data_IF_660113641736
#
_entry.id   IF_660113641736
#
_cell.length_a   1.000
_cell.length_b   1.000
_cell.length_c   1.000
_cell.angle_alpha   90.00
_cell.angle_beta   90.00
_cell.angle_gamma   90.00
#
_symmetry.space_group_name_H-M   'P 1'
#
loop_
_entity.id
_entity.type
_entity.pdbx_description
1 polymer ?
#
# COMPACT_ATOMS: atom_id res chain seq x y z
N UNK A 1 -3.41 -7.76 -41.79
CA UNK A 1 -4.25 -8.40 -40.92
C UNK A 1 -3.65 -7.78 -39.76
N UNK A 2 -4.12 -6.73 -39.03
CA UNK A 2 -3.66 -6.17 -37.68
C UNK A 2 -4.61 -6.94 -36.60
N UNK A 3 -3.95 -8.17 -35.75
CA UNK A 3 -4.42 -8.62 -34.58
C UNK A 3 -3.39 -7.44 -33.59
N UNK A 4 -3.92 -5.88 -33.07
CA UNK A 4 -3.46 -5.63 -31.98
C UNK A 4 -3.85 -6.74 -30.92
N UNK A 5 -2.77 -6.92 -29.91
CA UNK A 5 -3.17 -7.34 -28.64
C UNK A 5 -3.05 -6.28 -28.08
N UNK A 6 -4.66 -6.30 -27.43
CA UNK A 6 -5.01 -5.13 -26.70
C UNK A 6 -4.58 -5.75 -25.00
N UNK A 7 -3.88 -5.26 -24.44
CA UNK A 7 -3.30 -5.40 -23.48
C UNK A 7 -3.82 -4.90 -22.48
N UNK A 8 -4.68 -6.71 -22.11
CA UNK A 8 -5.36 -6.16 -20.59
C UNK A 8 -4.49 -6.24 -19.29
N UNK A 9 -5.02 -5.24 -18.99
CA UNK A 9 -4.20 -4.76 -17.83
C UNK A 9 -4.70 -5.58 -16.36
N UNK A 10 -4.23 -6.10 -15.33
CA UNK A 10 -4.82 -6.80 -14.28
C UNK A 10 -4.02 -5.92 -13.15
N UNK A 11 -4.82 -5.10 -12.42
CA UNK A 11 -4.84 -4.45 -11.21
C UNK A 11 -4.69 -5.39 -10.16
N UNK A 12 -3.73 -5.53 -9.56
CA UNK A 12 -4.09 -6.63 -7.84
C UNK A 12 -3.97 -6.13 -6.39
N UNK A 13 -4.30 -6.53 -5.81
CA UNK A 13 -5.08 -5.81 -4.51
C UNK A 13 -5.12 -7.23 -3.35
N UNK A 14 -3.88 -7.25 -2.47
CA UNK A 14 -4.16 -8.13 -1.98
C UNK A 14 -2.51 -8.64 -1.39
N UNK A 15 -2.26 -9.70 -0.24
CA UNK A 15 -0.81 -9.66 -0.20
C UNK A 15 0.02 -10.19 -1.38
N UNK A 16 1.53 -10.19 -0.68
CA UNK A 16 2.54 -10.47 -1.94
C UNK A 16 3.63 -11.13 -1.02
N UNK A 17 3.79 -12.26 -1.37
CA UNK A 17 5.03 -12.92 -0.42
C UNK A 17 6.27 -13.27 -1.34
N UNK A 18 7.18 -12.93 -1.74
CA UNK A 18 8.73 -13.12 -2.48
C UNK A 18 8.28 -12.31 -3.68
N UNK A 19 7.62 -11.62 -4.25
CA UNK A 19 7.75 -11.00 -5.34
C UNK A 19 6.15 -11.53 -6.32
N UNK A 20 5.76 -12.69 -5.26
CA UNK A 20 4.66 -12.96 -5.71
C UNK A 20 3.12 -12.73 -5.20
N UNK A 21 1.61 -12.94 -5.87
CA UNK A 21 0.63 -13.10 -5.23
C UNK A 21 0.74 -14.10 -4.31
N UNK A 22 0.33 -13.92 -3.07
CA UNK A 22 0.20 -15.34 -2.00
C UNK A 22 -0.45 -14.79 -0.80
N UNK A 23 -1.49 -15.77 -0.51
CA UNK A 23 -2.59 -15.49 0.49
C UNK A 23 -4.00 -14.72 -0.28
N UNK A 24 -4.43 -13.80 0.49
CA UNK A 24 -5.55 -13.61 -0.43
C UNK A 24 -5.54 -11.95 -1.17
N UNK A 25 -6.64 -12.01 -1.96
CA UNK A 25 -6.09 -10.91 -2.80
C UNK A 25 -7.42 -10.50 -3.78
N UNK A 26 -7.75 -9.66 -4.67
CA UNK A 26 -8.58 -9.33 -5.46
C UNK A 26 -7.54 -8.66 -6.69
N UNK A 27 -8.06 -9.43 -8.17
CA UNK A 27 -7.59 -9.07 -9.12
C UNK A 27 -8.65 -8.60 -9.72
N UNK A 28 -8.59 -7.65 -10.90
CA UNK A 28 -9.16 -6.79 -11.36
C UNK A 28 -8.69 -6.77 -13.04
N UNK A 29 -8.95 -7.35 -14.22
CA UNK A 29 -8.81 -6.92 -15.73
C UNK A 29 -9.44 -5.77 -15.91
N UNK A 30 -8.86 -5.46 -16.90
CA UNK A 30 -9.95 -4.43 -17.76
C UNK A 30 -10.37 -4.94 -18.46
N UNK A 31 -10.94 -6.02 -18.50
CA UNK A 31 -11.75 -6.79 -19.32
C UNK A 31 -12.90 -7.00 -18.70
N UNK A 32 -13.11 -6.92 -17.73
CA UNK A 32 -13.80 -6.87 -16.31
C UNK A 32 -14.13 -8.05 -15.59
N UNK A 33 -13.21 -9.38 -15.96
CA UNK A 33 -13.00 -10.48 -15.48
C UNK A 33 -12.09 -10.01 -13.92
N UNK A 34 -12.89 -10.25 -12.64
CA UNK A 34 -12.73 -10.10 -11.36
C UNK A 34 -12.31 -11.21 -10.54
N UNK A 35 -10.84 -11.67 -10.05
CA UNK A 35 -11.14 -12.67 -9.06
C UNK A 35 -11.20 -12.64 -7.65
N UNK A 36 -11.34 -12.95 -6.81
CA UNK A 36 -11.45 -12.69 -5.58
C UNK A 36 -10.76 -13.64 -4.73
N UNK A 37 -10.18 -14.03 -4.01
CA UNK A 37 -9.93 -15.49 -3.13
C UNK A 37 -8.47 -15.51 -2.86
N UNK A 38 -8.09 -16.85 -2.94
CA UNK A 38 -7.09 -16.91 -1.93
C UNK A 38 -5.93 -17.44 -3.43
N UNK A 39 -4.28 -17.06 -2.92
CA UNK A 39 -3.35 -17.50 -4.23
C UNK A 39 -2.11 -17.48 -3.43
N UNK A 40 -1.40 -18.41 -4.38
CA UNK A 40 -0.45 -18.65 -4.31
C UNK A 40 0.79 -19.08 -5.00
N UNK A 41 2.11 -18.48 -4.93
CA UNK A 41 2.88 -18.23 -5.98
C UNK A 41 2.63 -17.57 -7.36
N UNK A 42 1.52 -16.56 -7.29
CA UNK A 42 1.04 -16.09 -8.49
C UNK A 42 -0.06 -16.61 -9.12
N UNK A 43 -0.53 -17.87 -8.56
CA UNK A 43 -1.77 -18.79 -9.10
C UNK A 43 -3.00 -18.57 -8.14
N UNK A 44 -3.97 -18.47 -8.53
CA UNK A 44 -5.42 -18.96 -7.79
C UNK A 44 -5.17 -20.23 -7.21
N UNK A 45 -5.67 -20.52 -5.77
CA UNK A 45 -5.69 -21.56 -4.80
C UNK A 45 -6.98 -20.81 -3.73
N UNK A 46 -7.52 -21.72 -2.93
CA UNK A 46 -7.82 -22.15 -2.21
C UNK A 46 -9.12 -22.05 -2.49
N UNK A 47 -10.15 -21.03 -1.72
CA UNK A 47 -11.46 -20.73 -2.09
C UNK A 47 -11.47 -19.74 -2.54
N UNK A 48 -12.19 -19.48 -3.83
CA UNK A 48 -12.58 -18.35 -4.38
C UNK A 48 -13.56 -17.73 -5.15
N UNK A 49 -14.22 -16.63 -5.98
CA UNK A 49 -15.13 -15.96 -6.47
C UNK A 49 -14.53 -15.64 -7.80
N UNK A 50 -14.67 -16.08 -9.28
CA UNK A 50 -14.46 -15.79 -10.52
C UNK A 50 -15.20 -15.50 -11.33
N UNK A 51 -15.67 -13.68 -10.98
CA UNK A 51 -16.65 -13.02 -11.73
C UNK A 51 -16.26 -12.76 -13.36
N UNK A 52 -17.32 -13.40 -14.27
CA UNK A 52 -17.09 -13.16 -15.52
C UNK A 52 -17.36 -11.80 -16.28
N UNK A 53 -16.66 -11.57 -17.31
CA UNK A 53 -17.13 -9.99 -17.59
C UNK A 53 -18.46 -9.99 -18.43
N UNK A 54 -19.29 -11.01 -18.52
CA UNK A 54 -20.81 -10.88 -18.27
C UNK A 54 -21.25 -11.11 -17.34
N UNK A 55 -20.57 -10.88 -16.26
CA UNK A 55 -21.64 -11.25 -14.78
C UNK A 55 -21.52 -12.22 -14.31
N UNK A 56 -21.62 -13.57 -14.81
CA UNK A 56 -21.37 -14.49 -14.13
C UNK A 56 -20.48 -15.12 -13.13
N UNK A 57 -20.79 -15.77 -12.20
CA UNK A 57 -19.90 -16.02 -11.09
C UNK A 57 -19.65 -17.40 -11.12
N UNK A 58 -18.48 -17.56 -10.78
CA UNK A 58 -17.93 -18.74 -10.49
C UNK A 58 -16.91 -18.79 -9.06
N UNK A 59 -17.53 -19.78 -8.36
CA UNK A 59 -16.91 -19.82 -6.99
C UNK A 59 -16.80 -21.31 -6.80
N UNK A 60 -15.71 -21.34 -5.67
CA UNK A 60 -15.29 -22.94 -5.49
C UNK A 60 -13.97 -23.01 -4.92
N UNK A 61 -13.32 -23.85 -4.88
CA UNK A 61 -11.59 -24.09 -4.87
C UNK A 61 -10.99 -23.89 -6.22
N UNK A 62 -10.12 -23.26 -6.17
CA UNK A 62 -8.81 -23.29 -7.18
C UNK A 62 -7.77 -24.03 -6.85
N UNK A 63 -6.71 -24.52 -7.46
CA UNK A 63 -5.94 -24.48 -7.57
C UNK A 63 -4.65 -24.37 -9.38
N UNK A 64 -3.82 -24.09 -9.03
CA UNK A 64 -3.29 -23.74 -10.23
C UNK A 64 -4.05 -22.82 -11.18
N UNK A 65 -4.53 -21.71 -10.95
CA UNK A 65 -5.34 -21.59 -11.81
C UNK A 65 -7.05 -21.65 -12.22
N UNK A 66 -6.84 -23.15 -11.98
CA UNK A 66 -8.25 -23.97 -12.30
C UNK A 66 -9.10 -24.06 -11.55
N UNK A 67 -10.13 -23.80 -11.36
CA UNK A 67 -11.86 -24.16 -10.62
C UNK A 67 -11.68 -26.06 -10.80
N UNK A 68 -11.13 -26.37 -9.59
CA UNK A 68 -11.66 -27.62 -9.61
C UNK A 68 -12.89 -28.37 -8.82
N UNK A 69 -13.35 -27.33 -7.66
CA UNK A 69 -14.58 -27.71 -6.88
C UNK A 69 -15.17 -26.64 -7.09
N UNK A 70 -16.93 -26.61 -7.91
CA UNK A 70 -17.11 -25.31 -7.99
C UNK A 70 -18.53 -25.48 -7.10
N UNK A 71 -19.18 -24.06 -6.47
CA UNK A 71 -20.13 -24.62 -5.51
C UNK A 71 -21.17 -23.92 -5.69
N UNK A 72 -22.12 -24.89 -5.77
CA UNK A 72 -23.64 -24.44 -6.39
C UNK A 72 -24.65 -24.14 -4.92
N UNK A 73 -25.49 -23.82 -5.52
CA UNK A 73 -26.68 -22.85 -4.61
C UNK A 73 -26.85 -24.40 -3.06
N UNK A 74 -27.36 -25.30 -3.62
CA UNK A 74 -27.44 -26.75 -2.80
C UNK A 74 -25.94 -26.70 -1.88
N UNK A 75 -25.00 -26.95 -2.09
CA UNK A 75 -24.10 -27.47 -1.41
C UNK A 75 -23.00 -25.83 -0.76
N UNK A 76 -23.40 -24.95 -1.46
CA UNK A 76 -23.12 -23.58 -0.69
C UNK A 76 -23.90 -23.49 1.10
N UNK A 77 -25.16 -24.05 0.89
CA UNK A 77 -26.28 -24.00 2.11
C UNK A 77 -25.45 -24.99 3.29
N UNK A 78 -24.59 -26.24 2.56
CA UNK A 78 -24.21 -27.12 3.27
C UNK A 78 -22.82 -26.18 3.91
N UNK A 79 -22.03 -26.16 2.89
CA UNK A 79 -21.08 -25.13 3.30
C UNK A 79 -20.78 -24.34 4.19
N UNK A 80 -21.95 -23.48 4.08
CA UNK A 80 -22.19 -22.29 5.23
C UNK A 80 -22.56 -22.86 6.66
N UNK A 81 -22.95 -24.10 6.38
CA UNK A 81 -22.92 -24.90 7.96
C UNK A 81 -22.18 -25.71 8.42
N UNK A 82 -21.21 -26.28 7.54
CA UNK A 82 -19.60 -26.79 7.80
C UNK A 82 -18.98 -25.47 7.97
N UNK A 83 -18.40 -25.53 9.29
CA UNK A 83 -17.38 -24.34 9.42
C UNK A 83 -16.37 -23.89 8.79
N UNK A 84 -15.78 -24.40 7.54
CA UNK A 84 -15.09 -23.55 6.23
C UNK A 84 -15.69 -21.90 6.23
N UNK A 85 -17.04 -21.98 5.69
CA UNK A 85 -17.26 -20.24 5.66
C UNK A 85 -17.18 -19.60 6.97
N UNK A 86 -17.43 -19.66 8.13
CA UNK A 86 -17.17 -19.21 9.09
C UNK A 86 -15.57 -19.10 9.32
N UNK A 87 -15.03 -20.01 9.10
CA UNK A 87 -13.35 -19.65 8.95
C UNK A 87 -12.78 -18.63 8.27
N UNK A 88 -13.49 -18.85 6.73
CA UNK A 88 -13.30 -17.91 6.07
C UNK A 88 -13.44 -16.37 6.40
N UNK A 89 -14.57 -16.44 6.49
CA UNK A 89 -15.29 -14.66 7.62
C UNK A 89 -14.24 -14.24 8.31
N UNK A 90 -13.95 -15.21 9.04
CA UNK A 90 -13.07 -14.70 10.86
C UNK A 90 -11.90 -14.63 9.68
N UNK A 91 -10.88 -15.52 9.16
CA UNK A 91 -10.02 -14.87 8.71
C UNK A 91 -9.75 -13.95 7.66
N UNK A 92 -10.70 -13.49 6.95
CA UNK A 92 -10.95 -12.31 5.70
C UNK A 92 -11.00 -11.14 7.01
N UNK A 93 -11.93 -11.40 8.08
CA UNK A 93 -11.57 -9.99 9.13
C UNK A 93 -10.40 -9.73 9.60
N UNK A 94 -9.62 -10.92 10.15
CA UNK A 94 -8.63 -11.15 11.23
C UNK A 94 -7.40 -10.36 10.68
N UNK A 95 -7.55 -10.90 9.08
CA UNK A 95 -6.32 -10.18 8.04
C UNK A 95 -6.66 -8.80 7.64
N UNK A 96 -8.02 -8.18 7.52
CA UNK A 96 -8.03 -7.04 7.22
C UNK A 96 -7.74 -6.14 8.37
N UNK A 97 -7.90 -6.62 9.72
CA UNK A 97 -8.02 -5.92 10.57
C UNK A 97 -6.20 -6.04 10.63
N UNK A 98 -5.28 -7.16 10.44
CA UNK A 98 -3.84 -6.92 10.54
C UNK A 98 -3.62 -6.34 9.62
N UNK A 99 -3.66 -6.39 8.22
CA UNK A 99 -3.56 -4.99 7.00
C UNK A 99 -3.38 -3.62 7.86
N UNK A 100 -5.10 -3.34 8.45
CA UNK A 100 -5.36 -2.02 8.60
C UNK A 100 -4.40 -1.43 9.41
N UNK A 101 -3.87 -2.36 10.92
CA UNK A 101 -3.23 -2.28 11.97
C UNK A 101 -1.89 -1.92 11.08
N UNK A 102 -1.48 -2.92 10.36
CA UNK A 102 -0.19 -2.49 10.09
C UNK A 102 0.14 -1.27 9.08
N UNK A 103 -1.21 -1.09 8.24
CA UNK A 103 -0.74 0.19 7.17
C UNK A 103 -0.72 1.56 7.95
N UNK A 104 -1.63 1.38 9.68
CA UNK A 104 -1.15 2.37 10.81
C UNK A 104 -0.12 2.29 10.95
N UNK A 105 0.17 1.76 11.29
CA UNK A 105 1.77 1.69 11.93
C UNK A 105 2.78 2.50 11.24
N UNK A 106 3.18 2.16 9.75
CA UNK A 106 4.06 2.48 8.40
C UNK A 106 3.51 3.65 8.79
N UNK A 107 2.43 3.97 8.42
CA UNK A 107 2.04 5.66 8.38
C UNK A 107 2.11 6.02 9.62
N UNK A 108 2.23 5.98 10.43
CA UNK A 108 2.71 6.74 12.03
C UNK A 108 4.13 6.99 11.82
N UNK A 109 4.62 5.65 11.62
CA UNK A 109 6.39 5.89 11.64
C UNK A 109 6.30 6.66 10.27
N UNK A 110 6.54 6.87 9.80
CA UNK A 110 6.91 7.82 8.42
C UNK A 110 6.68 8.89 8.86
N UNK A 111 5.18 9.35 9.01
CA UNK A 111 4.85 10.66 9.75
C UNK A 111 5.94 11.34 10.71
N UNK A 112 6.48 10.75 12.35
CA UNK A 112 7.05 10.63 13.02
C UNK A 112 8.31 11.30 12.32
N UNK A 113 9.28 10.09 11.27
CA UNK A 113 10.42 10.14 11.03
C UNK A 113 10.46 11.82 9.90
N UNK A 114 9.38 11.65 9.40
CA UNK A 114 9.54 13.39 8.44
C UNK A 114 9.20 14.13 9.23
N UNK A 115 8.37 14.43 10.07
CA UNK A 115 8.21 15.42 11.41
C UNK A 115 10.09 15.78 11.95
N UNK A 116 10.73 14.13 12.58
CA UNK A 116 12.25 14.65 13.19
C UNK A 116 12.53 15.56 11.64
N UNK A 117 12.84 14.52 10.93
CA UNK A 117 13.69 15.54 9.64
C UNK A 117 13.93 16.64 9.40
N UNK A 118 12.12 17.51 9.30
CA UNK A 118 11.72 19.18 9.24
C UNK A 118 12.05 19.62 10.72
N UNK A 119 12.04 18.92 11.90
CA UNK A 119 12.65 19.65 13.26
C UNK A 119 14.29 19.65 13.19
N UNK A 120 14.76 18.89 12.91
CA UNK A 120 16.63 19.31 12.72
C UNK A 120 16.85 20.08 11.45
N UNK A 121 16.12 19.97 10.63
CA UNK A 121 16.46 20.84 9.61
C UNK A 121 16.20 22.30 9.92
N UNK A 122 15.09 22.72 11.16
CA UNK A 122 14.65 23.71 11.38
C UNK A 122 15.54 24.31 12.20
N UNK A 123 15.89 23.61 12.96
CA UNK A 123 17.01 23.56 14.05
C UNK A 123 18.49 24.56 13.62
N UNK A 124 18.75 23.47 12.57
CA UNK A 124 20.54 23.98 12.08
C UNK A 124 20.14 25.23 11.76
N UNK A 125 18.96 25.22 10.87
CA UNK A 125 18.68 26.57 10.22
C UNK A 125 18.64 27.94 11.12
N UNK A 126 18.16 27.80 12.26
CA UNK A 126 17.96 28.73 13.29
C UNK A 126 19.30 29.02 14.07
N UNK A 127 19.85 27.91 13.99
CA UNK A 127 21.49 28.01 14.36
C UNK A 127 22.63 28.44 13.40
N UNK A 128 22.09 28.22 12.29
CA UNK A 128 23.08 29.49 10.88
C UNK A 128 22.76 30.55 10.91
N UNK A 129 21.06 31.23 11.25
CA UNK A 129 20.86 32.74 11.27
C UNK A 129 21.36 33.29 12.46
N UNK A 130 21.56 32.61 13.35
CA UNK A 130 22.45 33.29 14.82
C UNK A 130 23.68 33.71 14.33
N UNK A 131 24.35 32.13 14.07
CA UNK A 131 26.06 32.57 13.57
C UNK A 131 25.91 33.75 12.86
N UNK A 132 25.02 34.05 11.71
CA UNK A 132 25.44 35.02 10.57
C UNK A 132 24.84 35.96 11.10
N UNK A 133 23.76 36.55 12.12
CA UNK A 133 23.76 37.79 12.68
C UNK A 133 24.85 38.12 13.94
N UNK A 134 25.39 37.29 14.59
CA UNK A 134 26.34 37.18 15.42
C UNK A 134 27.44 38.02 14.69
N UNK A 135 27.99 37.22 13.33
CA UNK A 135 29.15 38.06 12.85
C UNK A 135 28.56 39.26 11.97
N UNK A 136 27.54 39.22 11.69
CA UNK A 136 27.15 40.73 10.89
C UNK A 136 27.23 41.25 12.06
N UNK A 137 26.69 41.54 13.20
CA UNK A 137 27.18 42.44 14.04
C UNK A 137 28.35 42.68 14.44
N UNK A 138 29.29 41.62 14.47
CA UNK A 138 31.34 42.10 14.47
C UNK A 138 31.26 42.84 13.81
N UNK A 139 31.08 42.33 12.50
CA UNK A 139 31.55 43.22 11.31
C UNK A 139 31.22 44.45 11.03
N UNK A 140 29.50 44.96 11.52
CA UNK A 140 29.54 46.13 12.18
C UNK A 140 30.23 46.99 12.91
N UNK A 141 30.45 46.51 14.08
CA UNK A 141 31.35 47.37 15.09
C UNK A 141 32.35 47.54 14.73
N UNK A 142 33.00 46.19 14.29
CA UNK A 142 34.65 46.34 13.70
C UNK A 142 35.04 47.73 12.37
N UNK A 143 33.89 47.59 11.57
CA UNK A 143 33.89 48.97 10.48
C UNK A 143 33.58 49.92 11.18
N UNK A 144 32.73 50.05 12.71
CA UNK A 144 32.60 51.73 12.81
C UNK A 144 33.98 51.73 13.74
N UNK A 145 34.79 50.98 14.23
CA UNK A 145 36.01 51.14 14.95
C UNK A 145 37.21 51.39 14.03
N UNK A 146 36.84 50.87 12.65
CA UNK A 146 38.30 51.31 12.06
C UNK A 146 38.05 52.78 11.28
N UNK A 147 36.32 53.07 10.72
CA UNK A 147 36.33 54.06 10.06
C UNK A 147 35.12 54.68 10.52
N UNK A 148 34.93 55.81 11.41
CA UNK A 148 33.83 56.22 12.31
C UNK A 148 32.31 57.49 11.19
N UNK A 149 33.24 57.35 10.34
CA UNK A 149 32.38 58.04 9.20
C UNK A 149 31.82 56.85 8.35
N UNK A 150 32.20 55.60 8.17
CA UNK A 150 31.77 54.48 7.37
C UNK A 150 29.98 54.29 7.65
N UNK A 151 29.26 54.45 6.42
CA UNK A 151 27.67 54.37 6.55
C UNK A 151 27.80 52.87 5.98
N UNK A 152 27.13 51.63 5.93
CA UNK A 152 26.74 50.75 5.48
C UNK A 152 25.36 51.04 4.76
N UNK A 153 25.20 51.01 3.43
CA UNK A 153 24.42 52.17 2.34
C UNK A 153 22.42 50.90 2.97
#
# INVERSE_FOLDING_TARGET
NNNQYIGVIEIYSGEWFQDQRSGYGISERSNGLIYIGEWIRNQKHGYGILINPNGTRDEGQFQANQLINKINRKNKLHLVRQTKLKECVEYSLIRAETAAKQAKLIALEEAKENALKARKASDLAMSMIQKALHLSNQARELAFQLEPKFHQP
#
